data_IF_073526817567
#
_entry.id   IF_073526817567
#
_cell.length_a   1.000
_cell.length_b   1.000
_cell.length_c   1.000
_cell.angle_alpha   90.00
_cell.angle_beta   90.00
_cell.angle_gamma   90.00
#
_symmetry.space_group_name_H-M   'P 1'
#
loop_
_entity.id
_entity.type
_entity.pdbx_description
1 polymer ?
#
# COMPACT_ATOMS: atom_id res chain seq x y z
N UNK A 1 -2.01 4.35 -12.56
CA UNK A 1 -1.44 5.73 -12.21
C UNK A 1 -2.73 6.95 -11.83
N UNK A 2 -2.28 7.79 -13.03
CA UNK A 2 -3.13 8.98 -12.89
C UNK A 2 -4.62 9.10 -12.75
N UNK A 3 -5.30 8.50 -13.18
CA UNK A 3 -6.50 7.98 -12.89
C UNK A 3 -7.16 8.01 -11.51
N UNK A 4 -5.97 7.18 -10.26
CA UNK A 4 -6.41 7.51 -8.87
C UNK A 4 -5.74 8.51 -8.08
N UNK A 5 -4.84 9.07 -8.40
CA UNK A 5 -4.00 10.62 -8.43
C UNK A 5 -5.08 11.75 -8.95
N UNK A 6 -5.28 12.05 -9.94
CA UNK A 6 -6.04 12.69 -10.41
C UNK A 6 -7.43 12.65 -9.30
N UNK A 7 -8.20 11.70 -9.44
CA UNK A 7 -9.42 11.79 -8.09
C UNK A 7 -8.44 11.87 -6.67
N UNK A 8 -7.69 11.07 -6.22
CA UNK A 8 -6.98 11.16 -5.07
C UNK A 8 -7.16 12.62 -4.62
N UNK A 9 -6.09 13.30 -5.43
CA UNK A 9 -6.18 14.82 -5.47
C UNK A 9 -7.60 16.01 -5.59
N UNK A 10 -8.77 15.60 -6.44
CA UNK A 10 -9.91 16.07 -6.12
C UNK A 10 -10.29 15.68 -4.69
N UNK A 11 -10.33 14.91 -3.86
CA UNK A 11 -10.32 14.40 -2.73
C UNK A 11 -10.11 14.86 -1.72
N UNK A 12 -9.05 15.41 -1.79
CA UNK A 12 -7.47 16.03 -0.54
C UNK A 12 -8.28 17.37 -1.26
N UNK A 13 -8.26 17.82 -2.35
CA UNK A 13 -8.81 19.12 -2.32
C UNK A 13 -9.88 19.53 -2.07
N UNK A 14 -10.55 18.76 -2.33
CA UNK A 14 -12.41 18.97 -1.84
C UNK A 14 -12.77 19.03 -0.20
N UNK A 15 -11.99 18.20 0.56
CA UNK A 15 -11.52 18.42 1.97
C UNK A 15 -11.27 19.81 2.11
N UNK A 16 -9.97 19.99 2.01
CA UNK A 16 -9.45 21.41 1.90
C UNK A 16 -10.29 22.48 2.03
N UNK A 17 -11.15 22.75 0.32
CA UNK A 17 -11.66 23.83 0.39
C UNK A 17 -13.00 23.66 1.45
N UNK A 18 -13.86 22.93 2.04
CA UNK A 18 -14.68 22.61 2.58
C UNK A 18 -14.47 23.07 4.06
N UNK A 19 -13.00 22.51 4.60
CA UNK A 19 -12.42 22.63 5.63
C UNK A 19 -11.98 24.66 5.73
N UNK A 20 -11.58 24.99 4.64
CA UNK A 20 -11.18 26.75 4.71
C UNK A 20 -12.60 27.31 4.53
N UNK A 21 -13.79 26.80 4.44
CA UNK A 21 -14.98 27.16 4.51
C UNK A 21 -15.83 27.50 5.65
N UNK A 22 -15.24 26.38 6.26
CA UNK A 22 -15.45 26.36 8.08
C UNK A 22 -14.76 27.32 8.90
N UNK A 23 -13.31 27.33 8.44
CA UNK A 23 -12.53 27.67 9.59
C UNK A 23 -11.71 28.94 9.00
N UNK A 24 -11.53 29.99 8.85
CA UNK A 24 -11.05 31.34 8.03
C UNK A 24 -9.33 31.27 8.85
N UNK A 25 -9.61 31.21 10.33
CA UNK A 25 -8.29 31.42 11.38
C UNK A 25 -7.48 30.19 10.99
N UNK A 26 -7.61 28.76 10.63
CA UNK A 26 -6.83 27.82 10.37
C UNK A 26 -6.21 28.28 8.76
N UNK A 27 -6.60 28.98 8.14
CA UNK A 27 -6.37 28.99 6.62
C UNK A 27 -4.89 29.19 5.96
N UNK A 28 -3.95 29.44 6.73
CA UNK A 28 -2.96 29.16 6.29
C UNK A 28 -2.22 27.96 6.75
N UNK A 29 -2.42 27.38 7.76
CA UNK A 29 -1.98 25.67 8.05
C UNK A 29 -2.71 24.91 7.27
N UNK A 30 -3.79 25.23 6.63
CA UNK A 30 -5.22 24.05 6.17
C UNK A 30 -4.59 23.92 4.75
N UNK A 31 -4.35 25.63 4.00
CA UNK A 31 -3.25 25.74 2.62
C UNK A 31 -2.06 24.52 2.67
N UNK A 32 -1.27 25.19 3.88
CA UNK A 32 -0.13 24.15 4.06
C UNK A 32 -0.02 22.79 3.75
N UNK A 33 -1.03 22.21 4.55
CA UNK A 33 -1.32 20.67 4.70
C UNK A 33 -1.72 19.99 3.76
N UNK A 34 -2.74 20.86 2.71
CA UNK A 34 -3.15 20.48 1.34
C UNK A 34 -2.05 20.21 0.39
N UNK A 35 -1.16 21.79 0.17
CA UNK A 35 -0.10 21.43 -0.47
C UNK A 35 0.71 20.30 -0.32
N UNK A 36 1.36 19.91 1.08
CA UNK A 36 2.26 18.82 1.09
C UNK A 36 1.06 17.69 0.78
N UNK A 37 -0.10 17.16 1.32
CA UNK A 37 -0.30 16.07 1.02
C UNK A 37 -0.54 16.12 -0.42
N UNK A 38 -1.24 17.09 -1.32
CA UNK A 38 -0.54 16.57 -2.64
C UNK A 38 0.16 16.26 -3.16
N UNK A 39 1.74 16.84 -2.85
CA UNK A 39 2.76 16.51 -3.60
C UNK A 39 3.30 15.06 -2.79
N UNK A 40 2.48 14.57 -2.08
CA UNK A 40 2.53 13.20 -1.24
C UNK A 40 1.90 12.07 -2.53
N UNK A 41 0.64 12.55 -2.66
CA UNK A 41 0.04 11.66 -3.77
C UNK A 41 0.64 11.47 -4.99
N UNK A 42 0.91 12.99 -5.51
CA UNK A 42 1.46 12.62 -6.76
C UNK A 42 2.89 11.75 -6.76
N UNK A 43 3.46 11.54 -5.53
CA UNK A 43 4.57 11.04 -5.59
C UNK A 43 4.84 9.46 -6.60
N UNK A 44 3.64 8.38 -5.97
CA UNK A 44 3.39 7.15 -6.56
C UNK A 44 3.16 7.31 -7.98
N UNK A 45 2.85 8.52 -8.67
CA UNK A 45 2.43 8.55 -10.03
C UNK A 45 4.00 8.84 -10.75
N UNK A 46 4.53 9.87 -9.94
CA UNK A 46 6.48 10.21 -10.25
C UNK A 46 7.16 8.77 -10.60
N UNK A 47 6.94 8.02 -9.46
CA UNK A 47 7.52 6.32 -10.01
C UNK A 47 7.30 5.45 -11.04
N UNK A 48 5.65 5.56 -11.20
CA UNK A 48 4.50 4.65 -12.13
C UNK A 48 5.50 5.26 -13.17
N UNK A 49 5.64 6.69 -13.71
CA UNK A 49 5.63 7.19 -14.73
C UNK A 49 7.54 7.13 -15.32
N UNK A 50 8.72 6.46 -13.95
CA UNK A 50 10.03 6.91 -14.09
C UNK A 50 9.99 5.27 -14.56
N UNK A 51 9.00 4.20 -14.11
CA UNK A 51 9.17 3.01 -14.53
C UNK A 51 8.63 2.72 -16.45
N UNK A 52 7.44 3.72 -16.66
CA UNK A 52 7.31 3.58 -17.73
C UNK A 52 8.22 4.66 -19.01
N UNK A 53 8.55 5.16 -19.03
CA UNK A 53 9.67 5.67 -19.38
C UNK A 53 11.12 4.98 -19.53
N UNK A 54 11.47 4.20 -18.05
CA UNK A 54 12.48 3.05 -18.59
C UNK A 54 12.15 1.84 -19.66
N UNK A 55 10.81 1.33 -19.55
CA UNK A 55 10.45 0.19 -20.29
C UNK A 55 9.98 1.08 -21.92
N UNK A 56 9.81 1.75 -21.95
CA UNK A 56 9.73 2.91 -23.46
C UNK A 56 10.88 2.97 -24.09
N UNK A 57 11.97 3.72 -23.87
CA UNK A 57 13.15 3.81 -23.84
C UNK A 57 14.23 3.04 -24.02
N UNK A 58 14.05 1.52 -23.09
CA UNK A 58 14.50 0.63 -22.95
C UNK A 58 14.71 -0.20 -23.77
N UNK A 59 15.95 -0.64 -24.56
CA UNK A 59 16.57 -0.61 -25.80
C UNK A 59 16.72 -2.25 -25.69
N UNK A 60 15.30 -3.11 -25.91
CA UNK A 60 15.17 -4.48 -25.81
C UNK A 60 15.24 -4.66 -27.73
N UNK A 61 16.62 -5.31 -27.47
CA UNK A 61 17.97 -5.74 -29.20
C UNK A 61 16.74 -7.25 -29.13
N UNK A 62 16.07 -7.56 -28.77
CA UNK A 62 15.13 -9.07 -29.13
C UNK A 62 13.56 -9.21 -28.58
N UNK A 63 12.89 -8.48 -29.34
CA UNK A 63 11.44 -8.22 -28.80
C UNK A 63 11.08 -9.82 -28.91
N UNK A 64 11.34 -10.69 -27.62
CA UNK A 64 10.28 -11.90 -27.08
C UNK A 64 9.23 -12.04 -26.77
N UNK A 65 8.42 -12.47 -27.12
CA UNK A 65 7.08 -12.73 -25.98
C UNK A 65 7.26 -12.92 -24.47
N UNK A 66 8.11 -13.49 -23.93
CA UNK A 66 8.74 -13.40 -22.51
C UNK A 66 8.83 -12.17 -22.34
N UNK A 67 9.47 -11.00 -22.70
CA UNK A 67 9.71 -9.65 -22.74
C UNK A 67 8.60 -9.31 -22.56
N UNK A 68 7.79 -9.22 -23.74
CA UNK A 68 6.02 -8.30 -23.53
C UNK A 68 4.90 -8.73 -22.64
N UNK A 69 5.26 -10.11 -21.90
CA UNK A 69 4.66 -10.55 -20.65
C UNK A 69 4.93 -9.59 -19.48
N UNK A 70 6.51 -9.69 -19.17
CA UNK A 70 6.67 -9.41 -18.19
C UNK A 70 6.96 -7.80 -17.87
N UNK A 71 7.05 -6.94 -19.32
CA UNK A 71 6.84 -5.26 -19.24
C UNK A 71 5.02 -5.08 -18.96
N UNK A 72 4.12 -6.17 -19.76
CA UNK A 72 2.59 -5.95 -19.45
C UNK A 72 2.48 -6.41 -17.74
N UNK A 73 3.21 -7.14 -17.01
CA UNK A 73 3.02 -7.43 -15.64
C UNK A 73 3.38 -5.54 -14.64
N UNK A 74 4.83 -5.58 -15.09
CA UNK A 74 4.98 -4.30 -14.70
C UNK A 74 4.10 -3.23 -14.72
N UNK A 75 4.14 -3.06 -15.72
CA UNK A 75 2.83 -2.06 -16.39
C UNK A 75 1.52 -1.86 -15.15
N UNK A 76 1.30 -3.04 -15.43
CA UNK A 76 -0.10 -3.36 -14.16
C UNK A 76 0.02 -3.43 -12.97
N UNK A 77 1.05 -3.72 -12.70
CA UNK A 77 1.48 -3.42 -11.34
C UNK A 77 1.63 -1.65 -10.47
N UNK A 78 2.55 -1.18 -11.28
CA UNK A 78 2.75 0.22 -11.22
C UNK A 78 1.24 1.41 -11.69
N UNK A 79 1.00 0.88 -12.65
CA UNK A 79 -0.51 1.37 -12.96
C UNK A 79 -1.32 1.56 -11.54
N UNK A 80 -1.75 0.16 -11.03
CA UNK A 80 -2.87 0.12 -10.33
C UNK A 80 -2.21 0.46 -9.01
N UNK A 81 -1.37 -0.22 -8.54
CA UNK A 81 -0.54 0.47 -7.12
C UNK A 81 -0.76 1.58 -6.77
N UNK A 82 0.14 2.99 -7.62
CA UNK A 82 0.09 3.66 -7.95
C UNK A 82 -1.22 4.36 -7.78
N UNK A 83 -2.73 4.24 -8.37
CA UNK A 83 -3.71 4.50 -8.37
C UNK A 83 -4.39 4.20 -6.97
N UNK A 84 -4.57 2.56 -6.43
CA UNK A 84 -5.00 2.27 -5.11
C UNK A 84 -4.36 3.74 -4.34
N UNK A 85 -2.99 3.46 -4.04
CA UNK A 85 -2.38 4.23 -3.11
C UNK A 85 -2.99 5.96 -3.05
N UNK A 86 -2.96 6.38 -4.41
CA UNK A 86 -3.13 7.72 -4.31
C UNK A 86 -4.89 8.21 -3.97
N UNK A 87 -5.33 6.88 -3.79
CA UNK A 87 -6.93 7.18 -3.48
C UNK A 87 -6.70 6.98 -1.83
N UNK A 88 -6.00 6.05 -1.20
CA UNK A 88 -5.90 5.53 -0.22
C UNK A 88 -5.13 7.56 1.11
N UNK A 89 -4.35 7.57 0.30
CA UNK A 89 -3.23 8.60 0.63
C UNK A 89 -4.37 9.86 1.03
N UNK A 90 -5.58 10.03 -0.37
CA UNK A 90 -6.17 11.07 -0.16
C UNK A 90 -6.77 11.45 0.89
N UNK A 91 -7.46 10.38 1.40
CA UNK A 91 -8.59 10.05 3.09
C UNK A 91 -7.47 10.84 4.00
N UNK A 92 -6.11 10.10 3.89
CA UNK A 92 -5.25 11.36 5.35
C UNK A 92 -5.22 12.72 5.44
N UNK A 93 -5.13 12.88 3.82
CA UNK A 93 -4.91 14.43 3.99
C UNK A 93 -6.57 15.14 3.75
N UNK A 94 -7.89 14.30 3.13
CA UNK A 94 -8.90 15.07 3.99
C UNK A 94 -9.34 14.87 4.96
N UNK A 95 -9.03 14.08 5.91
CA UNK A 95 -9.47 13.59 7.26
C UNK A 95 -8.54 15.01 8.46
N UNK A 96 -6.70 14.59 7.75
CA UNK A 96 -6.02 15.60 8.42
C UNK A 96 -6.64 17.27 8.12
N UNK A 97 -6.97 17.29 7.44
CA UNK A 97 -7.67 19.13 6.95
C UNK A 97 -8.27 19.49 7.95
N UNK A 98 -9.60 18.50 7.68
CA UNK A 98 -10.78 18.64 8.69
C UNK A 98 -10.47 18.53 9.96
N UNK A 99 -9.49 17.88 10.92
CA UNK A 99 -8.64 18.00 12.16
C UNK A 99 -8.35 19.44 12.55
N UNK A 100 -7.40 19.99 11.26
CA UNK A 100 -6.58 21.07 11.34
C UNK A 100 -8.25 22.13 11.44
N UNK A 101 -8.65 22.22 10.77
CA UNK A 101 -10.32 23.19 11.16
C UNK A 101 -10.82 22.93 12.39
N UNK A 102 -10.90 21.91 13.05
CA UNK A 102 -11.61 21.79 14.42
C UNK A 102 -10.68 22.55 15.31
N UNK A 103 -8.73 22.36 15.14
CA UNK A 103 -7.80 22.60 16.35
C UNK A 103 -7.31 23.41 15.12
N UNK A 104 -7.00 24.33 14.83
CA UNK A 104 -5.75 25.26 14.04
C UNK A 104 -4.42 25.82 14.86
N UNK A 105 -4.76 25.19 16.47
CA UNK A 105 -3.20 25.93 17.04
C UNK A 105 -2.67 24.71 17.23
N UNK A 106 -3.46 23.17 17.01
CA UNK A 106 -2.51 22.00 17.00
C UNK A 106 -1.77 21.66 15.71
N UNK A 107 -2.06 22.10 14.57
CA UNK A 107 -2.15 22.12 13.11
C UNK A 107 -0.72 20.96 12.63
N UNK A 108 0.56 21.76 13.63
CA UNK A 108 1.56 21.77 13.07
C UNK A 108 1.86 19.80 13.95
N UNK A 109 1.04 19.52 14.60
CA UNK A 109 1.23 17.91 15.35
C UNK A 109 0.55 17.16 14.25
N UNK A 110 -0.95 17.58 13.92
CA UNK A 110 -1.67 17.11 13.09
C UNK A 110 -1.15 16.42 11.89
N UNK A 111 -0.28 17.78 10.98
CA UNK A 111 0.32 17.77 9.89
C UNK A 111 1.69 16.86 9.89
N UNK A 112 2.04 16.70 10.98
CA UNK A 112 3.10 15.61 11.40
C UNK A 112 2.66 14.21 11.25
N UNK A 113 1.16 14.15 12.26
CA UNK A 113 0.86 12.99 11.92
C UNK A 113 0.70 13.02 10.57
N UNK A 114 -0.10 13.34 9.59
CA UNK A 114 -0.73 13.19 7.85
C UNK A 114 0.41 12.84 7.83
N UNK A 115 1.73 13.10 7.43
CA UNK A 115 2.76 12.91 7.04
C UNK A 115 3.27 11.77 7.42
N UNK A 116 3.38 11.29 8.60
CA UNK A 116 3.82 9.53 9.37
C UNK A 116 2.88 8.65 8.57
N UNK A 117 1.43 8.90 8.35
CA UNK A 117 0.19 8.16 7.82
C UNK A 117 0.75 7.89 6.40
N UNK A 118 0.81 9.16 5.46
CA UNK A 118 1.16 8.94 4.35
C UNK A 118 2.55 8.04 4.23
N UNK A 119 3.43 8.57 4.65
CA UNK A 119 4.64 7.48 4.79
C UNK A 119 4.47 6.26 5.00
N UNK A 120 3.78 5.81 5.52
CA UNK A 120 3.08 4.34 5.48
C UNK A 120 2.65 3.76 4.70
N UNK A 121 1.64 4.73 3.43
CA UNK A 121 0.68 4.39 2.49
C UNK A 121 1.35 4.49 1.50
N UNK A 122 2.82 5.00 1.28
CA UNK A 122 3.22 4.85 0.32
C UNK A 122 4.34 4.01 0.26
N UNK A 123 4.91 3.25 1.02
CA UNK A 123 5.43 2.21 1.35
C UNK A 123 5.37 0.52 0.26
N UNK A 124 3.72 0.50 -0.33
CA UNK A 124 3.80 -0.06 -1.36
C UNK A 124 3.80 0.40 -2.49
N UNK A 125 3.91 1.79 -2.92
CA UNK A 125 4.34 2.39 -4.33
C UNK A 125 5.83 1.89 -4.42
N UNK A 126 6.17 1.65 -3.46
CA UNK A 126 8.05 2.17 -3.42
C UNK A 126 8.39 0.49 -3.60
N UNK A 127 8.05 -0.60 -2.68
CA UNK A 127 7.77 -1.55 -3.08
C UNK A 127 7.81 -2.53 -4.57
N UNK A 128 6.59 -1.85 -5.01
CA UNK A 128 6.46 -2.16 -6.42
C UNK A 128 7.17 -1.66 -7.47
N UNK A 129 7.75 -0.54 -6.94
CA UNK A 129 8.57 0.11 -7.88
C UNK A 129 10.17 -0.49 -8.06
N UNK A 130 10.50 -1.24 -6.36
CA UNK A 130 11.68 -1.78 -6.69
C UNK A 130 11.84 -2.85 -7.30
N UNK A 131 10.45 -3.76 -7.22
CA UNK A 131 10.21 -5.24 -7.84
C UNK A 131 10.40 -4.91 -9.35
N UNK A 132 9.87 -3.65 -9.88
CA UNK A 132 9.80 -3.05 -11.23
C UNK A 132 11.02 -3.19 -11.79
N UNK A 133 11.76 -2.63 -11.35
CA UNK A 133 13.45 -2.12 -11.24
C UNK A 133 14.10 -3.45 -10.85
N UNK A 134 13.94 -4.37 -10.47
CA UNK A 134 14.38 -5.74 -10.31
C UNK A 134 14.27 -6.97 -11.75
N UNK A 135 13.11 -6.69 -12.11
CA UNK A 135 11.98 -7.48 -13.36
C UNK A 135 13.07 -6.98 -14.62
N UNK A 136 13.04 -5.54 -14.74
CA UNK A 136 13.90 -4.63 -15.92
C UNK A 136 14.89 -4.96 -16.01
N UNK A 137 16.13 -5.10 -14.40
CA UNK A 137 17.16 -5.57 -14.46
C UNK A 137 17.80 -7.41 -14.60
N UNK A 138 16.69 -8.11 -14.81
CA UNK A 138 16.31 -9.49 -15.57
C UNK A 138 16.30 -9.82 -16.82
N UNK A 139 15.64 -8.89 -17.91
CA UNK A 139 15.34 -8.86 -19.01
C UNK A 139 16.49 -9.32 -20.03
N UNK A 140 17.30 -9.75 -19.62
CA UNK A 140 18.70 -10.38 -20.52
C UNK A 140 18.11 -11.93 -20.51
N UNK A 141 17.76 -12.25 -18.99
CA UNK A 141 17.36 -13.85 -18.75
C UNK A 141 15.90 -14.22 -19.46
N UNK A 142 15.06 -13.49 -20.12
CA UNK A 142 13.77 -13.66 -20.57
C UNK A 142 14.06 -14.25 -21.89
N UNK A 143 14.26 -15.55 -21.87
CA UNK A 143 14.10 -15.95 -23.94
C UNK A 143 12.64 -15.93 -23.77
N UNK A 144 11.90 -16.95 -22.97
CA UNK A 144 10.76 -17.62 -23.07
C UNK A 144 9.23 -17.73 -23.11
N UNK A 145 8.27 -17.47 -23.13
CA UNK A 145 6.96 -16.88 -22.98
C UNK A 145 6.42 -17.80 -21.47
N UNK A 146 7.30 -18.85 -21.10
CA UNK A 146 6.89 -19.49 -19.59
C UNK A 146 7.27 -18.40 -18.56
N UNK A 147 8.94 -18.06 -18.53
CA UNK A 147 9.19 -17.26 -18.02
C UNK A 147 9.37 -16.04 -18.16
N UNK A 148 8.61 -15.31 -19.30
CA UNK A 148 7.70 -13.92 -19.06
C UNK A 148 6.74 -13.97 -17.83
N UNK A 149 6.52 -15.43 -17.78
CA UNK A 149 4.50 -15.92 -16.96
C UNK A 149 4.93 -15.70 -15.61
N UNK A 150 6.71 -16.26 -15.08
CA UNK A 150 6.94 -16.14 -13.85
C UNK A 150 6.85 -14.76 -13.29
N UNK A 151 7.81 -13.79 -14.01
CA UNK A 151 7.88 -12.20 -13.70
C UNK A 151 6.77 -11.50 -13.89
N UNK A 152 5.43 -12.19 -14.44
CA UNK A 152 4.09 -11.38 -14.62
C UNK A 152 3.68 -11.79 -13.38
N UNK A 153 3.60 -13.45 -13.01
CA UNK A 153 3.03 -13.63 -11.91
C UNK A 153 3.61 -12.78 -10.17
N UNK A 154 5.05 -12.78 -10.64
CA UNK A 154 5.82 -12.07 -9.80
C UNK A 154 5.02 -10.35 -9.34
N UNK A 155 4.69 -10.00 -10.10
CA UNK A 155 4.02 -8.80 -10.58
C UNK A 155 2.54 -8.78 -9.89
N UNK A 156 1.76 -9.36 -10.38
CA UNK A 156 0.62 -9.76 -9.86
C UNK A 156 0.32 -9.79 -8.28
N UNK A 157 1.25 -10.77 -8.18
CA UNK A 157 1.64 -10.70 -5.98
C UNK A 157 1.32 -9.38 -5.34
N UNK A 158 2.07 -8.65 -5.89
CA UNK A 158 2.72 -7.16 -5.60
C UNK A 158 1.25 -6.36 -5.67
N UNK A 159 0.70 -6.49 -6.49
CA UNK A 159 -0.34 -5.72 -7.50
C UNK A 159 -1.15 -5.96 -6.39
N UNK A 160 -1.94 -6.77 -5.90
CA UNK A 160 -2.99 -7.71 -5.13
C UNK A 160 -2.78 -7.41 -3.85
N UNK A 161 -1.27 -7.40 -3.12
CA UNK A 161 -1.18 -7.38 -2.11
C UNK A 161 -0.49 -5.39 -1.99
N UNK A 162 -0.85 -4.81 -2.61
CA UNK A 162 -0.57 -3.49 -2.78
C UNK A 162 -2.03 -2.94 -2.60
N UNK A 163 -2.85 -3.24 -3.21
CA UNK A 163 -4.49 -3.05 -3.18
C UNK A 163 -5.22 -3.17 -2.00
N UNK A 164 -4.88 -4.14 -0.79
CA UNK A 164 -5.50 -4.88 -0.06
C UNK A 164 -4.85 -3.71 1.35
N UNK A 165 -3.48 -3.34 1.24
CA UNK A 165 -2.97 -2.69 2.55
C UNK A 165 -3.45 -1.11 2.01
N UNK A 166 -3.11 -0.72 0.76
CA UNK A 166 -3.75 0.71 0.75
C UNK A 166 -5.10 0.55 1.18
N UNK A 167 -6.15 -0.34 0.36
CA UNK A 167 -7.19 0.38 1.54
C UNK A 167 -7.31 0.22 2.55
N UNK A 168 -6.90 -0.41 3.50
CA UNK A 168 -6.84 -0.63 5.18
C UNK A 168 -5.93 0.16 5.38
N UNK A 169 -4.90 0.39 4.71
CA UNK A 169 -4.27 1.92 5.31
C UNK A 169 -5.15 3.73 5.10
N UNK A 170 -6.10 3.38 4.11
CA UNK A 170 -6.75 4.43 4.11
C UNK A 170 -7.69 4.73 4.69
N UNK A 171 -8.27 3.38 4.82
CA UNK A 171 -9.20 3.75 5.70
C UNK A 171 -9.20 4.18 7.54
N UNK A 172 -8.05 3.44 7.59
CA UNK A 172 -6.90 3.42 9.14
C UNK A 172 -6.90 4.96 9.12
N UNK A 173 -5.93 5.68 8.38
CA UNK A 173 -5.52 6.86 8.02
C UNK A 173 -7.09 7.78 7.97
N UNK A 174 -7.94 7.99 7.72
CA UNK A 174 -9.03 8.69 7.70
C UNK A 174 -9.28 8.29 9.13
N UNK A 175 -9.59 7.38 10.04
CA UNK A 175 -10.18 7.40 10.86
C UNK A 175 -9.11 7.78 11.87
N UNK A 176 -7.93 8.12 12.07
CA UNK A 176 -6.94 8.17 13.12
C UNK A 176 -6.53 9.71 12.32
N UNK A 177 -6.40 10.09 11.44
CA UNK A 177 -6.22 11.50 11.15
C UNK A 177 -7.47 12.34 11.43
N UNK A 178 -8.79 12.05 11.26
CA UNK A 178 -10.17 12.64 12.04
C UNK A 178 -9.79 13.22 13.41
N UNK A 179 -9.70 12.01 14.12
CA UNK A 179 -9.79 11.73 15.92
C UNK A 179 -9.03 12.45 16.32
N UNK A 180 -7.67 12.54 16.08
CA UNK A 180 -6.20 13.35 16.81
C UNK A 180 -6.85 15.00 16.42
N UNK A 181 -8.35 15.80 15.76
CA UNK A 181 -8.46 16.77 16.10
C UNK A 181 -9.77 17.09 16.99
N UNK A 182 -9.95 15.48 17.45
CA UNK A 182 -11.13 15.32 18.34
C UNK A 182 -10.55 15.29 20.06
N UNK A 183 -9.47 14.96 19.83
CA UNK A 183 -9.15 14.76 21.43
C UNK A 183 -7.24 15.27 21.41
N UNK A 184 -7.03 16.55 22.04
CA UNK A 184 -5.67 16.72 21.43
C UNK A 184 -4.75 16.02 23.05
N UNK A 185 -5.40 15.46 23.85
CA UNK A 185 -4.70 15.09 24.81
C UNK A 185 -4.41 13.68 24.73
N UNK A 186 -5.42 13.06 23.81
CA UNK A 186 -4.90 11.71 23.52
C UNK A 186 -3.56 11.02 22.57
N UNK A 187 -3.02 12.51 21.77
CA UNK A 187 -2.14 12.39 21.03
C UNK A 187 -1.06 11.26 21.15
N UNK A 188 -0.46 11.82 22.79
CA UNK A 188 0.91 10.39 23.68
C UNK A 188 0.47 9.53 23.35
N UNK A 189 -1.10 9.31 22.91
CA UNK A 189 -1.18 7.40 23.10
C UNK A 189 -1.55 7.26 21.65
N UNK A 190 -2.32 8.14 20.91
CA UNK A 190 -2.60 7.55 19.34
C UNK A 190 -1.26 7.60 18.49
N UNK A 191 -0.22 8.45 18.48
CA UNK A 191 1.10 8.13 17.69
C UNK A 191 1.54 7.22 17.74
N UNK A 192 2.00 6.48 19.15
CA UNK A 192 2.64 5.23 18.67
C UNK A 192 1.58 4.24 18.56
N UNK A 193 0.20 3.98 19.24
CA UNK A 193 -0.72 3.09 18.76
C UNK A 193 -0.88 3.02 17.19
N UNK A 194 -0.99 4.26 16.47
CA UNK A 194 -1.24 4.12 14.99
C UNK A 194 -0.10 3.78 14.30
N UNK A 195 1.57 4.14 14.43
CA UNK A 195 2.61 3.67 13.88
C UNK A 195 2.52 2.25 13.79
N UNK A 196 2.30 1.36 14.82
CA UNK A 196 1.95 0.26 15.49
C UNK A 196 0.73 -0.59 14.65
N UNK A 197 -0.28 -0.11 14.66
CA UNK A 197 -1.10 -0.52 14.17
C UNK A 197 -1.23 -0.46 12.07
N UNK A 198 -0.55 0.64 11.73
CA UNK A 198 0.27 0.80 10.31
C UNK A 198 1.28 0.05 9.99
N UNK A 199 1.76 -0.49 10.92
CA UNK A 199 2.95 -1.67 10.71
C UNK A 199 2.12 -2.99 10.32
N UNK A 200 1.30 -3.22 11.79
CA UNK A 200 0.49 -4.29 11.58
C UNK A 200 -0.14 -4.71 9.47
N UNK A 201 -0.96 -3.14 9.46
CA UNK A 201 -1.75 -3.01 7.94
C UNK A 201 -0.45 -3.49 7.02
N UNK A 202 0.80 -3.38 7.18
CA UNK A 202 1.99 -3.40 6.19
C UNK A 202 2.32 -4.98 6.07
N UNK A 203 2.19 -5.63 7.33
CA UNK A 203 2.52 -7.19 7.40
C UNK A 203 2.59 -8.18 5.97
N UNK A 204 0.81 -7.88 5.50
CA UNK A 204 0.16 -8.63 4.10
C UNK A 204 0.93 -8.33 3.16
N UNK A 205 1.43 -6.59 2.84
CA UNK A 205 2.41 -6.42 1.94
C UNK A 205 3.91 -6.70 1.78
N UNK A 206 4.42 -7.20 2.98
CA UNK A 206 5.68 -8.08 3.30
C UNK A 206 5.62 -9.18 2.94
N UNK A 207 4.67 -10.30 3.22
CA UNK A 207 4.15 -11.27 2.79
C UNK A 207 3.96 -11.73 1.31
N UNK A 208 3.49 -10.24 0.74
CA UNK A 208 3.60 -10.30 -0.60
C UNK A 208 4.92 -9.84 -1.73
N UNK A 209 5.36 -9.31 -1.03
CA UNK A 209 6.66 -8.90 -1.65
C UNK A 209 7.85 -10.04 -1.28
N UNK A 210 7.68 -10.51 -0.45
CA UNK A 210 8.67 -12.06 0.04
C UNK A 210 8.14 -13.16 -1.34
N UNK A 211 6.89 -12.89 -1.66
CA UNK A 211 6.61 -14.14 -2.53
C UNK A 211 6.63 -13.54 -4.25
N UNK A 212 6.75 -12.71 -4.24
CA UNK A 212 7.26 -12.12 -5.23
C UNK A 212 8.69 -12.23 -5.90
N UNK A 213 9.72 -11.79 -4.72
CA UNK A 213 10.89 -12.11 -4.27
C UNK A 213 11.16 -13.89 -4.78
N UNK A 214 10.81 -14.33 -3.89
CA UNK A 214 10.47 -15.52 -4.23
C UNK A 214 10.55 -16.62 -5.23
N UNK A 215 9.17 -15.83 -6.50
CA UNK A 215 9.04 -16.44 -7.80
C UNK A 215 10.25 -15.82 -8.65
N UNK A 216 10.92 -14.31 -8.10
CA UNK A 216 12.45 -13.97 -9.52
C UNK A 216 12.75 -14.94 -9.14
N UNK A 217 13.61 -15.76 -8.32
CA UNK A 217 15.02 -15.94 -7.36
C UNK A 217 14.54 -17.70 -8.13
N UNK A 218 13.38 -17.67 -7.91
CA UNK A 218 13.45 -19.56 -8.20
C UNK A 218 13.89 -20.06 -9.33
N UNK A 219 14.77 -21.00 -9.50
CA UNK A 219 15.83 -20.97 -10.95
C UNK A 219 14.44 -22.03 -11.40
N UNK A 220 13.96 -22.44 -12.37
CA UNK A 220 13.10 -23.40 -13.46
C UNK A 220 14.09 -23.91 -14.26
N UNK A 221 13.78 -25.23 -14.01
CA UNK A 221 14.24 -26.08 -14.84
C UNK A 221 13.13 -26.69 -16.33
N UNK A 222 14.39 -26.63 -17.08
CA UNK A 222 13.69 -27.13 -18.32
C UNK A 222 13.07 -27.96 -18.24
N UNK A 223 12.15 -29.15 -17.95
CA UNK A 223 11.35 -30.24 -17.94
C UNK A 223 10.00 -29.85 -17.79
N UNK A 224 9.66 -29.14 -17.49
CA UNK A 224 7.80 -28.22 -16.63
C UNK A 224 7.59 -27.34 -16.93
N UNK A 225 8.30 -26.80 -17.96
CA UNK A 225 7.87 -25.17 -17.71
C UNK A 225 6.50 -24.75 -17.51
N UNK A 226 5.27 -25.45 -18.15
CA UNK A 226 4.02 -25.30 -18.28
C UNK A 226 3.26 -25.50 -16.60
N UNK A 227 3.17 -25.85 -16.18
CA UNK A 227 2.99 -26.73 -14.50
C UNK A 227 3.92 -25.67 -13.85
N UNK A 228 4.91 -25.29 -13.57
CA UNK A 228 6.13 -24.31 -12.86
C UNK A 228 5.12 -23.04 -13.15
N UNK A 229 4.91 -22.35 -14.47
CA UNK A 229 3.81 -21.35 -14.76
C UNK A 229 2.55 -21.26 -13.52
N UNK A 230 1.94 -22.64 -13.72
CA UNK A 230 0.82 -22.31 -13.54
C UNK A 230 0.91 -22.47 -11.92
N UNK A 231 1.42 -23.00 -11.19
CA UNK A 231 2.33 -23.09 -10.09
C UNK A 231 2.59 -21.82 -8.92
N UNK A 232 3.49 -20.67 -10.14
CA UNK A 232 3.67 -18.92 -10.15
C UNK A 232 2.55 -18.50 -9.82
N UNK A 233 1.45 -19.01 -10.70
CA UNK A 233 0.57 -17.94 -10.76
C UNK A 233 -0.30 -18.11 -9.52
N UNK A 234 -0.48 -19.64 -9.55
CA UNK A 234 -1.27 -20.09 -8.44
C UNK A 234 -1.05 -19.45 -6.90
N UNK A 235 0.25 -19.43 -6.78
CA UNK A 235 1.04 -19.05 -5.41
C UNK A 235 0.92 -17.38 -5.47
N UNK A 236 0.95 -16.58 -6.78
CA UNK A 236 1.19 -15.36 -6.49
C UNK A 236 -0.97 -14.72 -6.28
N UNK A 237 -1.95 -15.83 -7.05
CA UNK A 237 -3.41 -15.55 -6.50
C UNK A 237 -3.60 -16.04 -5.09
N UNK A 238 -3.10 -16.54 -4.66
CA UNK A 238 -3.05 -17.26 -3.14
C UNK A 238 -2.75 -16.36 -1.96
N UNK A 239 -1.50 -15.88 -2.04
CA UNK A 239 -1.01 -14.75 -1.29
C UNK A 239 -1.39 -13.10 -1.76
N UNK A 240 -1.72 -12.69 -2.70
CA UNK A 240 -2.56 -11.90 -3.44
C UNK A 240 -4.09 -11.74 -2.77
N UNK A 241 -4.85 -12.35 -3.03
CA UNK A 241 -6.08 -12.24 -2.43
C UNK A 241 -5.96 -12.67 -1.13
N UNK A 242 -5.43 -13.11 -0.76
CA UNK A 242 -5.91 -13.37 1.15
C UNK A 242 -5.09 -12.09 1.47
N UNK A 243 -3.85 -11.16 1.23
CA UNK A 243 -3.63 -10.12 1.57
C UNK A 243 -4.75 -8.90 2.00
N UNK A 244 -5.70 -9.10 0.78
CA UNK A 244 -6.39 -7.80 0.70
C UNK A 244 -7.66 -7.70 1.73
N UNK A 245 -7.89 -9.28 1.86
CA UNK A 245 -8.76 -9.41 3.12
C UNK A 245 -8.72 -9.34 4.59
N UNK A 246 -7.27 -9.71 4.81
CA UNK A 246 -5.87 -9.20 5.95
C UNK A 246 -5.96 -7.74 6.67
N UNK A 247 -5.72 -7.34 5.47
CA UNK A 247 -5.00 -5.75 5.00
C UNK A 247 -6.32 -4.94 5.20
N UNK A 248 -7.34 -5.08 4.64
CA UNK A 248 -8.72 -4.37 5.13
C UNK A 248 -8.88 -4.73 6.16
N UNK A 249 -9.42 -5.94 6.63
CA UNK A 249 -9.80 -6.01 7.83
C UNK A 249 -8.89 -5.26 9.18
N UNK A 250 -7.83 -5.73 9.12
CA UNK A 250 -7.02 -4.97 10.26
C UNK A 250 -6.91 -3.46 10.47
N UNK A 251 -7.15 -3.18 9.10
CA UNK A 251 -7.38 -1.23 8.77
C UNK A 251 -8.67 -1.25 9.28
N UNK A 252 -9.91 -1.97 9.20
CA UNK A 252 -10.78 -1.34 10.30
C UNK A 252 -10.96 -1.75 11.37
N UNK A 253 -10.66 -2.73 12.22
CA UNK A 253 -10.35 -2.94 13.35
C UNK A 253 -9.71 -1.83 14.07
N UNK A 254 -8.15 -1.14 13.48
CA UNK A 254 -7.51 -0.27 14.13
C UNK A 254 -8.47 1.12 13.73
N UNK A 255 -8.99 1.00 13.25
CA UNK A 255 -9.90 2.42 12.78
C UNK A 255 -10.61 2.62 13.97
N UNK A 256 -11.52 1.38 14.71
CA UNK A 256 -12.92 1.80 15.76
C UNK A 256 -11.99 1.64 16.95
N UNK A 257 -10.43 1.06 17.08
CA UNK A 257 -9.61 0.93 17.85
C UNK A 257 -8.86 2.67 18.60
N UNK A 258 -8.80 3.29 17.56
CA UNK A 258 -8.38 5.16 17.70
C UNK A 258 -9.41 5.82 17.96
N UNK A 259 -10.48 5.86 17.39
CA UNK A 259 -12.10 6.64 17.58
C UNK A 259 -12.03 6.24 19.02
N UNK A 260 -12.11 5.00 19.69
CA UNK A 260 -12.61 4.58 20.59
C UNK A 260 -11.60 4.90 22.32
N UNK A 261 -9.99 5.22 21.57
CA UNK A 261 -8.82 5.71 22.26
C UNK A 261 -9.02 7.24 22.34
N UNK A 262 -9.99 7.71 21.44
CA UNK A 262 -10.06 9.37 21.71
C UNK A 262 -11.36 9.34 22.54
N UNK A 263 -11.96 8.57 22.89
CA UNK A 263 -13.17 9.02 23.69
C UNK A 263 -13.62 8.31 25.17
N UNK A 264 -12.33 7.57 25.52
CA UNK A 264 -11.62 6.62 26.67
C UNK A 264 -10.55 6.53 26.61
N UNK A 265 -9.62 7.59 26.70
CA UNK A 265 -8.28 7.39 26.69
C UNK A 265 -7.41 7.12 28.22
N UNK A 266 -8.22 6.79 29.25
CA UNK A 266 -8.06 6.21 30.15
C UNK A 266 -7.98 4.47 29.98
N UNK A 267 -8.82 4.09 29.12
CA UNK A 267 -9.10 2.41 28.67
C UNK A 267 -7.73 2.05 27.70
N UNK A 268 -6.74 2.98 27.87
CA UNK A 268 -6.17 2.91 26.25
C UNK A 268 -5.58 1.25 26.72
N UNK A 269 -5.07 0.73 27.67
CA UNK A 269 -4.27 0.04 27.97
C UNK A 269 -5.33 -1.39 26.90
N UNK A 270 -6.50 -1.47 27.83
CA UNK A 270 -7.17 -2.31 27.27
C UNK A 270 -7.68 -2.38 26.04
N UNK A 271 -7.67 -1.09 25.57
CA UNK A 271 -8.02 -1.10 23.84
C UNK A 271 -7.20 -1.63 22.78
N UNK A 272 -5.42 -1.04 23.14
CA UNK A 272 -3.92 -1.69 22.61
C UNK A 272 -4.58 -2.97 22.97
N UNK A 273 -4.38 -4.23 23.78
CA UNK A 273 -4.09 -5.23 24.24
C UNK A 273 -5.27 -5.88 23.59
N UNK A 274 -6.86 -5.53 23.26
CA UNK A 274 -7.98 -5.91 22.43
C UNK A 274 -7.82 -6.14 20.69
N UNK A 275 -6.86 -5.08 20.83
CA UNK A 275 -6.88 -4.04 18.92
C UNK A 275 -5.50 -5.71 18.57
N UNK A 276 -4.30 -5.96 19.77
CA UNK A 276 -3.61 -6.60 19.24
C UNK A 276 -3.85 -7.84 19.01
N UNK A 277 -4.25 -8.26 19.95
CA UNK A 277 -5.26 -9.67 19.77
C UNK A 277 -6.11 -10.21 18.60
N UNK A 278 -6.99 -8.51 17.97
CA UNK A 278 -7.73 -9.19 16.82
C UNK A 278 -7.38 -9.50 15.65
N UNK A 279 -5.85 -8.82 15.36
CA UNK A 279 -4.87 -8.34 14.39
C UNK A 279 -4.43 -9.69 14.50
N UNK A 280 -3.78 -10.11 15.54
CA UNK A 280 -3.18 -11.90 15.65
C UNK A 280 -4.21 -12.21 14.78
N UNK A 281 -5.43 -12.60 15.19
CA UNK A 281 -5.98 -13.94 14.23
C UNK A 281 -6.66 -13.08 12.84
N UNK A 282 -6.57 -12.17 12.86
CA UNK A 282 -7.11 -11.89 11.52
C UNK A 282 -5.55 -11.90 10.28
N UNK A 283 -4.61 -11.70 10.93
CA UNK A 283 -3.13 -11.97 10.16
C UNK A 283 -2.86 -13.35 9.95
N UNK A 284 -3.05 -14.26 11.01
CA UNK A 284 -3.45 -15.82 11.23
C UNK A 284 -3.69 -15.92 9.28
N UNK A 285 -4.76 -15.48 8.75
CA UNK A 285 -5.68 -16.08 7.20
C UNK A 285 -3.88 -15.83 6.48
N UNK A 286 -3.53 -14.20 6.79
CA UNK A 286 -2.55 -14.25 5.93
C UNK A 286 -1.24 -15.02 5.73
N UNK A 287 -0.87 -15.47 6.93
CA UNK A 287 0.09 -16.28 7.20
C UNK A 287 -0.33 -18.03 6.70
N UNK A 288 -1.38 -18.19 6.79
CA UNK A 288 -2.02 -19.87 6.16
C UNK A 288 -2.00 -19.78 4.82
N UNK A 289 -2.33 -18.32 3.76
CA UNK A 289 -1.79 -17.89 2.39
C UNK A 289 -0.51 -18.20 2.09
N UNK A 290 0.38 -17.64 2.97
CA UNK A 290 1.65 -17.54 2.67
C UNK A 290 2.44 -19.15 2.65
N UNK A 291 1.73 -20.26 3.78
CA UNK A 291 2.48 -21.23 4.02
C UNK A 291 2.02 -21.93 2.81
N UNK A 292 0.89 -21.87 2.19
CA UNK A 292 0.26 -22.77 0.86
C UNK A 292 1.35 -22.12 -0.46
N UNK A 293 1.62 -20.90 -0.85
CA UNK A 293 2.53 -20.45 -1.35
C UNK A 293 3.82 -20.99 -1.56
N UNK A 294 4.14 -21.04 -0.08
CA UNK A 294 5.87 -21.39 -0.49
C UNK A 294 5.38 -23.07 -0.32
N UNK A 295 4.79 -24.14 0.07
CA UNK A 295 4.53 -25.09 -0.17
C UNK A 295 4.21 -25.63 -1.62
N UNK A 296 3.92 -24.88 -2.09
CA UNK A 296 3.59 -24.63 -3.92
C UNK A 296 4.68 -24.36 -4.49
N UNK A 297 5.49 -23.15 -3.71
CA UNK A 297 6.90 -23.01 -4.73
C UNK A 297 7.60 -24.04 -4.48
N UNK A 298 8.36 -24.72 -3.25
CA UNK A 298 9.15 -25.28 -2.55
C UNK A 298 9.08 -26.68 -3.29
N UNK A 299 7.90 -27.28 -3.17
CA UNK A 299 7.50 -28.55 -3.26
C UNK A 299 7.26 -29.16 -4.98
N UNK A 300 6.56 -28.18 -5.82
CA UNK A 300 6.09 -28.37 -7.11
C UNK A 300 6.99 -27.78 -8.38
N UNK A 301 7.78 -26.93 -7.67
CA UNK A 301 8.93 -26.24 -9.13
C UNK A 301 10.31 -26.93 -8.34
N UNK A 302 10.46 -28.22 -8.76
CA UNK A 302 12.12 -28.68 -9.41
C UNK A 302 12.19 -29.06 -11.33
#
# INVERSE_FOLDING_TARGET
GAIGAGIGQGFAAFGSLSALEVQAEGRDQIFRSMIVGLAFIESGIILALVITLMLLFGNTVNITYGIAFAELGIGLMMGISACAISISSSFAVKSSVNSISRQPIFANKILTFMLVSQSLIEASVIFSFVIGLIIVGNFSFISDFFVGLKYFSASIVMTLGSIGTSIGQGVFSNSSCSTVGMNRDAYPKLFPFSIINGAVIETSLIFSLLTALLIIYIPTTPENYFINSVVFLTAAFTVGIGSIGTSTSTGLVGSKSVMQIVYNPENYAALFRSNILAQAFIESASIYCLIVALALLTLFVR
#
